data_IF_399782026268
#
_entry.id   IF_399782026268
#
_cell.length_a   1.000
_cell.length_b   1.000
_cell.length_c   1.000
_cell.angle_alpha   90.00
_cell.angle_beta   90.00
_cell.angle_gamma   90.00
#
_symmetry.space_group_name_H-M   'P 1'
#
loop_
_entity.id
_entity.type
_entity.pdbx_description
1 polymer ?
#
# COMPACT_ATOMS: atom_id res chain seq x y z
N UNK A 1 0.70 3.89 -5.12
CA UNK A 1 1.33 3.93 -3.46
C UNK A 1 2.82 4.20 -4.01
N UNK A 2 2.69 5.47 -3.67
CA UNK A 2 4.33 6.53 -3.94
C UNK A 2 5.70 5.19 -3.71
N UNK A 3 6.49 4.14 -4.75
CA UNK A 3 7.15 3.36 -4.37
C UNK A 3 8.25 3.98 -3.75
N UNK A 4 8.78 5.48 -3.82
CA UNK A 4 9.80 6.14 -3.23
C UNK A 4 9.73 6.26 -1.56
N UNK A 5 8.43 6.53 -1.66
CA UNK A 5 8.14 6.84 -0.06
C UNK A 5 7.85 5.67 0.77
N UNK A 6 7.64 4.80 0.09
CA UNK A 6 7.09 3.29 0.49
C UNK A 6 8.42 2.72 0.83
N UNK A 7 9.32 2.73 -0.25
CA UNK A 7 10.95 2.00 -0.24
C UNK A 7 12.14 2.38 0.34
N UNK A 8 11.84 4.05 0.44
CA UNK A 8 13.18 5.05 0.99
C UNK A 8 14.17 4.94 0.24
N UNK A 9 13.71 4.37 -1.39
CA UNK A 9 14.81 4.54 -2.45
C UNK A 9 14.50 5.75 -3.29
N UNK A 10 15.47 6.22 -4.38
CA UNK A 10 15.27 6.82 -5.53
C UNK A 10 14.78 6.53 -6.55
N UNK A 11 14.05 6.39 -7.27
CA UNK A 11 13.64 5.27 -8.40
C UNK A 11 13.00 6.33 -9.59
N UNK A 12 12.50 7.21 -9.41
CA UNK A 12 12.21 8.23 -10.31
C UNK A 12 13.43 9.46 -10.74
N UNK A 13 14.09 9.20 -12.03
CA UNK A 13 15.23 10.24 -11.98
C UNK A 13 15.15 11.46 -11.88
N UNK A 14 15.98 12.34 -11.82
CA UNK A 14 16.10 13.87 -11.66
C UNK A 14 15.42 14.90 -12.71
N UNK A 15 15.82 14.50 -14.13
CA UNK A 15 15.33 14.98 -15.17
C UNK A 15 13.73 15.07 -15.77
N UNK A 16 12.91 13.79 -14.70
CA UNK A 16 11.83 13.59 -14.81
C UNK A 16 11.38 14.87 -13.56
N UNK A 17 11.74 15.13 -12.42
CA UNK A 17 11.24 15.46 -11.05
C UNK A 17 11.19 17.11 -11.47
N UNK A 18 12.07 17.22 -11.81
CA UNK A 18 11.96 18.91 -13.16
C UNK A 18 10.88 19.21 -13.55
N UNK A 19 10.00 18.54 -13.77
CA UNK A 19 8.87 18.18 -15.42
C UNK A 19 7.87 18.77 -14.33
N UNK A 20 7.07 19.60 -15.17
CA UNK A 20 5.84 19.72 -14.85
C UNK A 20 4.77 19.40 -14.20
N UNK A 21 4.47 18.06 -14.43
CA UNK A 21 3.76 16.93 -14.01
C UNK A 21 4.06 16.91 -12.75
N UNK A 22 5.27 16.63 -12.79
CA UNK A 22 6.03 16.16 -11.39
C UNK A 22 5.95 17.32 -10.26
N UNK A 23 6.19 18.43 -10.62
CA UNK A 23 5.97 19.58 -9.80
C UNK A 23 4.56 20.06 -9.05
N UNK A 24 3.97 19.43 -10.27
CA UNK A 24 2.73 19.82 -9.91
C UNK A 24 2.05 18.94 -8.85
N UNK A 25 1.98 17.41 -9.14
CA UNK A 25 1.69 16.33 -8.34
C UNK A 25 2.80 16.67 -6.76
N UNK A 26 3.67 17.10 -6.70
CA UNK A 26 4.44 17.49 -5.35
C UNK A 26 3.47 18.34 -4.82
N UNK A 27 3.43 19.77 -5.12
CA UNK A 27 2.30 20.59 -4.49
C UNK A 27 1.27 19.97 -3.98
N UNK A 28 0.75 18.60 -4.04
CA UNK A 28 -0.99 18.45 -3.97
C UNK A 28 -0.31 17.41 -2.96
N UNK A 29 0.60 16.61 -2.53
CA UNK A 29 0.65 16.00 -1.34
C UNK A 29 0.45 17.10 0.11
N UNK A 30 0.29 15.90 0.98
CA UNK A 30 0.40 16.84 2.68
C UNK A 30 1.98 17.28 2.75
N UNK A 31 2.19 17.94 3.35
CA UNK A 31 3.21 18.58 3.48
C UNK A 31 4.59 17.45 4.23
N UNK A 32 4.05 16.80 5.39
CA UNK A 32 4.73 15.99 5.77
C UNK A 32 5.01 14.59 4.78
N UNK A 33 4.26 14.39 3.59
CA UNK A 33 5.01 13.51 2.57
C UNK A 33 5.73 14.35 1.44
N UNK A 34 5.91 16.05 1.43
CA UNK A 34 6.89 16.28 0.71
C UNK A 34 8.29 16.36 1.27
N UNK A 35 8.03 16.87 2.75
CA UNK A 35 9.39 16.66 3.75
C UNK A 35 10.02 15.09 3.81
N UNK A 36 9.26 14.11 3.53
CA UNK A 36 10.31 12.82 3.93
C UNK A 36 10.53 12.39 2.45
N UNK A 37 9.58 12.94 1.16
CA UNK A 37 10.13 12.48 0.00
C UNK A 37 11.49 13.58 -0.27
N UNK A 38 11.71 15.01 0.43
CA UNK A 38 12.90 15.90 0.29
C UNK A 38 14.16 14.73 0.66
N UNK A 39 13.86 14.03 2.52
CA UNK A 39 14.78 13.21 2.64
C UNK A 39 15.37 11.96 1.78
N UNK A 40 14.17 11.34 1.38
CA UNK A 40 15.04 10.23 0.25
C UNK A 40 15.51 10.90 -1.12
N UNK A 41 15.17 11.63 -1.52
CA UNK A 41 15.65 12.56 -2.72
C UNK A 41 16.72 12.69 -1.91
N UNK A 42 17.21 13.70 -1.17
CA UNK A 42 18.81 14.11 -0.40
C UNK A 42 19.70 12.90 -0.29
N UNK A 43 18.92 11.90 0.36
CA UNK A 43 19.29 10.53 0.18
C UNK A 43 20.62 9.73 -0.63
N UNK A 44 19.80 10.07 -2.01
CA UNK A 44 19.86 9.69 -3.29
C UNK A 44 20.81 8.28 -3.18
N UNK A 45 19.71 7.47 -2.61
CA UNK A 45 20.34 5.84 -2.63
C UNK A 45 19.27 5.20 -3.79
N UNK A 46 20.23 4.64 -4.76
CA UNK A 46 19.13 4.06 -5.96
C UNK A 46 18.48 2.80 -5.56
N UNK A 47 17.77 1.79 -5.96
CA UNK A 47 16.89 0.49 -5.38
C UNK A 47 17.80 -0.45 -5.42
N UNK A 48 18.23 -1.29 -4.71
CA UNK A 48 19.07 -2.48 -5.19
C UNK A 48 18.50 -3.64 -5.62
N UNK A 49 19.09 -3.95 -6.96
CA UNK A 49 18.41 -5.04 -8.18
C UNK A 49 18.23 -6.37 -6.99
N UNK A 50 18.53 -6.21 -6.01
CA UNK A 50 17.68 -7.38 -5.15
C UNK A 50 16.60 -7.47 -4.15
N UNK A 51 16.03 -5.71 -4.32
CA UNK A 51 14.98 -5.18 -3.92
C UNK A 51 13.60 -6.15 -3.85
N UNK A 52 12.43 -6.41 -3.04
CA UNK A 52 11.81 -6.75 -3.52
C UNK A 52 10.65 -6.44 -2.43
N UNK A 53 9.48 -6.27 -2.50
CA UNK A 53 8.27 -5.89 -1.78
C UNK A 53 8.22 -6.20 -0.39
N UNK A 54 7.86 -6.05 0.30
CA UNK A 54 7.32 -7.02 1.82
C UNK A 54 5.91 -6.99 1.32
N UNK A 55 5.47 -7.80 0.84
CA UNK A 55 4.09 -8.50 0.72
C UNK A 55 3.10 -8.69 2.67
N UNK A 56 2.34 -8.66 2.98
CA UNK A 56 2.14 -9.00 3.90
C UNK A 56 1.06 -10.54 3.91
N UNK A 57 1.52 -10.94 4.97
CA UNK A 57 0.72 -12.53 4.94
C UNK A 57 -0.62 -12.15 4.70
N UNK A 58 -1.47 -12.45 3.96
CA UNK A 58 -2.50 -12.65 3.10
C UNK A 58 -3.48 -13.57 3.83
N UNK A 59 -3.17 -14.88 3.88
CA UNK A 59 -3.52 -15.82 4.64
C UNK A 59 -4.02 -16.00 6.56
N UNK A 60 -2.95 -14.80 6.93
CA UNK A 60 -2.85 -14.42 8.18
C UNK A 60 -4.00 -14.68 8.95
N UNK A 61 -5.16 -14.46 8.78
CA UNK A 61 -6.45 -14.20 8.90
C UNK A 61 -7.65 -15.81 8.92
N UNK A 62 -6.74 -16.90 8.40
CA UNK A 62 -7.55 -18.11 7.75
C UNK A 62 -7.08 -18.57 9.39
N UNK A 63 -6.17 -18.64 10.42
CA UNK A 63 -6.01 -19.16 11.84
C UNK A 63 -7.07 -18.51 13.01
N UNK A 64 -7.52 -17.03 12.43
CA UNK A 64 -8.69 -16.25 13.31
C UNK A 64 -10.25 -16.89 12.91
N UNK A 65 -10.34 -16.98 11.69
CA UNK A 65 -11.46 -17.29 11.20
C UNK A 65 -11.66 -18.70 11.66
N UNK A 66 -11.92 -19.09 12.73
CA UNK A 66 -13.10 -20.33 13.10
C UNK A 66 -14.16 -20.59 11.90
N UNK A 67 -14.20 -22.20 12.14
CA UNK A 67 -16.02 -22.57 11.17
C UNK A 67 -16.40 -21.55 10.90
N UNK A 68 -16.65 -21.34 9.95
CA UNK A 68 -17.48 -20.79 9.13
C UNK A 68 -18.43 -21.48 8.48
N UNK A 69 -19.98 -21.48 9.18
CA UNK A 69 -21.17 -22.02 9.46
C UNK A 69 -21.48 -21.82 7.46
N UNK A 70 -21.01 -23.02 6.95
CA UNK A 70 -21.64 -22.48 5.57
C UNK A 70 -23.36 -22.61 5.41
N UNK A 71 -23.97 -22.23 4.23
CA UNK A 71 -25.29 -22.11 4.59
C UNK A 71 -26.04 -23.62 4.28
N UNK A 72 -25.52 -24.64 4.39
CA UNK A 72 -25.80 -25.85 5.02
C UNK A 72 -26.15 -26.44 6.01
N UNK A 73 -25.13 -25.34 6.88
CA UNK A 73 -25.32 -25.71 8.24
C UNK A 73 -26.74 -24.99 8.66
N UNK A 74 -27.07 -24.29 8.20
CA UNK A 74 -28.08 -23.03 8.57
C UNK A 74 -29.85 -23.47 8.54
N UNK A 75 -30.28 -24.10 9.23
CA UNK A 75 -31.78 -24.99 9.27
C UNK A 75 -32.34 -23.38 9.56
N UNK A 76 -32.75 -22.65 8.66
CA UNK A 76 -33.59 -21.38 9.06
C UNK A 76 -35.27 -21.78 9.30
N UNK A 77 -35.36 -21.62 10.84
CA UNK A 77 -36.64 -22.26 11.52
C UNK A 77 -37.70 -21.78 9.72
N UNK A 78 -38.73 -22.53 10.03
CA UNK A 78 -40.21 -22.24 9.24
C UNK A 78 -40.84 -21.50 10.35
N UNK A 79 -41.22 -20.33 9.96
CA UNK A 79 -41.95 -19.41 10.43
C UNK A 79 -43.73 -19.83 10.21
N UNK A 80 -44.35 -20.25 10.94
CA UNK A 80 -45.44 -20.84 11.05
C UNK A 80 -46.00 -19.10 11.25
N UNK A 81 -47.21 -18.38 9.93
CA UNK A 81 -47.78 -17.22 10.29
C UNK A 81 -48.99 -17.56 10.93
N UNK A 82 -49.45 -17.00 12.50
CA UNK A 82 -50.72 -16.34 13.28
C UNK A 82 -51.36 -15.33 12.26
#
# INVERSE_FOLDING_TARGET
>A
MDIESSSGYTVIPEHLRTQRLYMFLYTKRPKAFQERLGLIIKQNKSMPRSWKPTIPDLDSHLDEVGYIETEEDFEAPSYEEE
#
